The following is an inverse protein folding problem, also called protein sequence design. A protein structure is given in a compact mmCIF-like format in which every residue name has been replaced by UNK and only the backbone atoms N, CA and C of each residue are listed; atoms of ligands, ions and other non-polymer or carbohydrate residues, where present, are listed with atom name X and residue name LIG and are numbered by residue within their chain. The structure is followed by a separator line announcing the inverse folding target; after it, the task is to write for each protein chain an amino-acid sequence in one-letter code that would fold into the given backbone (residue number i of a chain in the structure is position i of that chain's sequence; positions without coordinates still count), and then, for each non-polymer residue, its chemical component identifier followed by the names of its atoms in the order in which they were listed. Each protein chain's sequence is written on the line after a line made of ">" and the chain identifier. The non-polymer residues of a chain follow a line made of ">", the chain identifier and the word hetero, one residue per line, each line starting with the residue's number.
data_IF_148073977290
#
_entry.id   IF_148073977290
#
_cell.length_a   1.000
_cell.length_b   1.000
_cell.length_c   1.000
_cell.angle_alpha   90.00
_cell.angle_beta   90.00
_cell.angle_gamma   90.00
#
_symmetry.space_group_name_H-M   'P 1'
#
loop_
_entity.id
_entity.type
_entity.pdbx_description
1 polymer ?
#
# COMPACT_ATOMS: atom_id res chain seq x y z
N UNK A 1 -1.79 -6.55 -1.75
CA UNK A 1 -1.07 -7.10 -1.04
C UNK A 1 -0.66 -5.80 -0.57
N UNK A 2 -1.36 -5.06 -0.26
CA UNK A 2 -1.41 -3.09 0.04
C UNK A 2 -1.56 -2.81 1.68
N UNK A 3 -2.33 -3.69 2.27
CA UNK A 3 -3.34 -3.22 3.66
C UNK A 3 -1.46 -3.76 4.76
N UNK A 4 -1.05 -4.40 4.50
CA UNK A 4 0.27 -4.01 5.46
C UNK A 4 0.81 -3.04 5.45
N UNK A 5 1.26 -2.22 4.32
CA UNK A 5 2.10 -1.51 3.53
C UNK A 5 1.08 -0.22 3.96
N UNK A 6 0.02 -0.15 3.63
CA UNK A 6 -0.86 1.05 4.61
C UNK A 6 -0.84 1.28 6.23
N UNK A 7 -1.12 0.66 6.10
CA UNK A 7 -1.40 0.27 8.03
C UNK A 7 0.50 0.41 8.65
N UNK A 8 1.35 -0.01 7.86
CA UNK A 8 2.75 0.74 8.29
C UNK A 8 3.01 1.88 8.18
N UNK A 9 3.31 2.44 6.68
CA UNK A 9 3.31 3.50 6.48
C UNK A 9 2.56 4.66 7.78
N UNK A 10 0.65 4.09 7.43
CA UNK A 10 0.05 5.20 8.28
C UNK A 10 0.37 5.00 10.07
N UNK A 11 0.54 3.81 10.46
CA UNK A 11 0.97 3.81 11.73
C UNK A 11 2.39 4.00 12.43
N UNK A 12 3.18 3.52 11.77
CA UNK A 12 4.68 2.70 12.11
C UNK A 12 5.76 4.48 11.07
N UNK A 13 4.87 5.21 10.47
CA UNK A 13 5.48 6.17 9.51
C UNK A 13 6.55 5.71 8.27
N UNK A 14 7.14 6.91 7.39
CA UNK A 14 7.66 6.57 6.50
C UNK A 14 8.75 6.14 6.28
N UNK A 15 9.78 5.95 7.18
CA UNK A 15 10.48 4.70 7.93
C UNK A 15 10.52 3.24 7.56
N UNK A 16 9.23 2.89 8.44
CA UNK A 16 8.83 1.21 8.22
C UNK A 16 7.82 1.33 7.47
N UNK A 17 6.89 1.92 7.00
CA UNK A 17 6.39 1.99 5.56
C UNK A 17 7.38 1.41 4.39
N UNK A 18 8.24 2.28 4.24
CA UNK A 18 9.19 1.96 3.30
C UNK A 18 9.73 0.75 3.29
N UNK A 19 10.43 0.20 4.28
CA UNK A 19 10.76 -1.11 4.87
C UNK A 19 9.88 -1.80 4.04
N UNK A 20 8.44 -1.93 4.55
CA UNK A 20 7.47 -3.44 4.54
C UNK A 20 6.88 -3.45 3.23
N UNK A 21 7.01 -1.92 2.87
CA UNK A 21 6.43 -1.99 0.96
C UNK A 21 7.66 -2.71 0.07
N UNK A 22 9.04 -2.64 0.39
CA UNK A 22 9.84 -3.35 -0.35
C UNK A 22 10.14 -5.08 0.12
N UNK A 23 9.88 -5.40 1.58
CA UNK A 23 9.80 -6.63 1.88
C UNK A 23 8.81 -7.22 1.40
N UNK A 24 7.82 -7.02 1.74
CA UNK A 24 6.15 -7.40 1.47
C UNK A 24 6.52 -8.18 0.23
N UNK A 25 6.55 -7.81 -1.13
CA UNK A 25 6.98 -8.57 -2.55
C UNK A 25 8.08 -9.24 -2.42
N UNK A 26 9.18 -8.49 -2.05
CA UNK A 26 10.25 -9.82 -1.98
C UNK A 26 9.99 -11.06 -0.97
N UNK A 27 9.45 -10.81 -0.13
CA UNK A 27 9.13 -12.01 0.64
C UNK A 27 7.68 -12.98 -0.04
N UNK A 28 6.58 -12.48 -0.65
CA UNK A 28 5.66 -13.03 -1.78
C UNK A 28 6.56 -13.87 -2.55
N UNK A 29 7.34 -13.36 -3.23
CA UNK A 29 8.57 -13.35 -4.36
C UNK A 29 9.18 -15.08 -4.09
N UNK A 30 10.41 -14.70 -2.72
CA UNK A 30 10.68 -15.90 -2.26
C UNK A 30 9.53 -16.83 -2.26
N UNK A 31 8.82 -16.87 -1.29
CA UNK A 31 7.60 -17.89 -1.01
C UNK A 31 7.10 -18.89 -2.76
N UNK A 32 6.93 -17.77 -3.74
CA UNK A 32 6.30 -18.05 -4.93
C UNK A 32 7.25 -18.82 -5.54
N UNK A 33 9.19 -18.83 -5.13
CA UNK A 33 9.85 -19.65 -5.75
C UNK A 33 9.53 -20.65 -5.24
N UNK A 34 10.11 -21.01 -3.90
CA UNK A 34 10.38 -22.24 -3.20
C UNK A 34 8.92 -23.20 -3.92
N UNK A 35 7.59 -22.58 -4.02
CA UNK A 35 6.67 -23.70 -4.49
C UNK A 35 6.77 -23.71 -5.88
N UNK A 36 8.20 -23.23 -6.69
CA UNK A 36 8.15 -24.29 -8.13
C UNK A 36 6.99 -23.86 -8.71
N UNK A 37 6.35 -22.46 -8.84
CA UNK A 37 4.97 -22.09 -9.63
C UNK A 37 5.85 -20.96 -9.81
N UNK A 38 6.73 -20.75 -11.31
CA UNK A 38 7.50 -19.44 -11.38
C UNK A 38 6.20 -18.17 -11.73
N UNK A 39 5.78 -17.83 -10.90
CA UNK A 39 4.59 -16.44 -11.39
C UNK A 39 5.25 -15.58 -12.74
N UNK A 40 4.81 -15.49 -13.95
CA UNK A 40 4.65 -14.56 -14.97
C UNK A 40 5.29 -13.25 -14.73
N UNK A 41 5.31 -12.82 -13.50
CA UNK A 41 5.27 -11.43 -12.44
C UNK A 41 6.60 -10.99 -12.52
N UNK A 42 8.21 -11.53 -12.85
CA UNK A 42 9.31 -11.25 -12.60
C UNK A 42 9.10 -9.52 -12.93
N UNK A 43 9.23 -9.49 -14.24
CA UNK A 43 8.84 -7.97 -14.85
C UNK A 43 8.32 -6.99 -14.17
N UNK A 44 7.10 -7.40 -13.54
CA UNK A 44 6.07 -6.58 -12.83
C UNK A 44 6.56 -6.73 -11.45
N UNK A 45 7.36 -7.18 -10.86
CA UNK A 45 8.25 -6.94 -9.57
C UNK A 45 8.57 -5.71 -9.29
N UNK A 46 9.47 -4.99 -9.65
CA UNK A 46 9.96 -3.33 -9.94
C UNK A 46 8.99 -2.45 -9.60
N UNK A 47 7.89 -2.41 -10.66
CA UNK A 47 6.98 -1.74 -10.41
C UNK A 47 5.88 -1.70 -9.37
N UNK A 48 5.46 -2.76 -8.98
CA UNK A 48 5.38 -3.39 -7.86
C UNK A 48 5.23 -2.60 -6.45
N UNK A 49 7.28 -2.92 -6.18
CA UNK A 49 7.52 -1.98 -5.38
C UNK A 49 7.78 -0.55 -5.38
N UNK A 50 7.81 0.12 -6.54
CA UNK A 50 7.71 1.13 -6.53
C UNK A 50 6.40 2.04 -6.13
N UNK A 51 5.09 1.32 -6.44
CA UNK A 51 3.48 1.45 -6.44
C UNK A 51 4.08 0.86 -4.58
N UNK A 52 3.86 0.86 -4.10
CA UNK A 52 4.15 0.19 -3.01
C UNK A 52 4.66 1.25 -2.04
N UNK A 53 6.17 1.37 -2.40
CA UNK A 53 7.04 2.28 -1.56
C UNK A 53 6.14 3.88 -1.82
N UNK A 54 5.61 4.28 -2.83
CA UNK A 54 4.78 5.69 -3.28
C UNK A 54 3.27 5.39 -2.16
N UNK A 55 3.14 4.32 -2.09
CA UNK A 55 1.68 4.26 -1.08
C UNK A 55 2.18 4.02 0.42
N UNK A 56 3.51 3.79 0.96
CA UNK A 56 4.57 3.93 2.00
C UNK A 56 4.25 5.03 2.11
N UNK A 57 5.14 5.84 1.43
CA UNK A 57 5.59 7.34 1.63
C UNK A 57 4.01 8.15 1.45
N UNK A 58 3.15 7.83 1.02
CA UNK A 58 1.72 9.13 0.99
C UNK A 58 1.00 8.69 2.10
N UNK A 59 0.56 7.44 2.70
CA UNK A 59 0.79 7.09 4.03
C UNK A 59 1.23 7.68 5.34
N UNK A 60 2.44 7.18 5.26
CA UNK A 60 3.48 7.86 6.00
C UNK A 60 3.00 9.39 6.23
N UNK A 61 3.27 10.38 5.53
CA UNK A 61 3.01 11.26 5.29
C UNK A 61 1.72 12.02 6.28
N UNK A 62 0.39 11.01 5.65
CA UNK A 62 -0.45 11.46 6.79
C UNK A 62 -0.35 10.56 8.06
N UNK A 63 0.28 9.98 8.15
CA UNK A 63 0.56 9.75 9.39
C UNK A 63 0.15 10.33 11.02
N UNK A 64 0.87 11.49 10.99
CA UNK A 64 0.27 12.58 12.04
C UNK A 64 -1.11 13.05 11.86
N UNK A 65 -1.65 13.43 10.89
CA UNK A 65 -2.52 13.77 10.73
C UNK A 65 -3.94 12.04 11.50
N UNK A 66 -3.71 11.44 10.71
CA UNK A 66 -4.21 10.02 11.48
C UNK A 66 -4.54 10.02 12.99
N UNK A 67 -3.36 10.44 13.57
CA UNK A 67 -3.35 10.78 14.92
C UNK A 67 -4.03 11.50 15.45
N UNK A 68 -3.72 12.72 15.02
CA UNK A 68 -4.63 13.84 15.20
C UNK A 68 -6.52 13.59 15.10
N UNK A 69 -6.63 13.28 13.52
CA UNK A 69 -8.47 13.42 13.33
C UNK A 69 -8.05 12.01 12.66
N UNK A 70 -9.36 11.04 13.17
CA UNK A 70 -9.63 9.59 12.89
C UNK A 70 -10.63 9.76 11.21
N UNK A 71 -10.78 10.70 10.56
CA UNK A 71 -11.35 11.19 9.01
C UNK A 71 -9.97 11.33 8.39
N UNK A 72 -8.67 11.81 8.94
CA UNK A 72 -7.94 11.74 7.90
C UNK A 72 -7.58 10.21 7.33
N UNK A 73 -7.35 9.25 7.94
CA UNK A 73 -7.69 8.26 7.80
C UNK A 73 -8.19 7.74 6.75
N UNK A 74 -9.80 7.94 5.93
CA UNK A 74 -10.38 8.16 4.57
C UNK A 74 -9.68 9.07 4.02
N UNK A 75 -9.13 10.11 4.01
CA UNK A 75 -8.41 11.07 3.14
C UNK A 75 -7.03 10.21 2.49
N UNK A 76 -6.30 10.07 3.70
CA UNK A 76 -5.20 9.56 3.58
C UNK A 76 -5.13 7.80 2.04
N UNK A 77 -6.45 7.01 2.59
CA UNK A 77 -6.04 5.91 2.05
C UNK A 77 -6.62 6.43 0.41
N UNK A 78 -7.25 7.61 0.20
CA UNK A 78 -7.81 8.02 -1.08
C UNK A 78 -6.72 8.50 -1.54
N UNK A 79 -5.69 9.03 -1.42
CA UNK A 79 -4.51 9.85 -1.62
C UNK A 79 -3.66 9.25 -1.80
N UNK A 80 -3.30 7.61 -0.83
CA UNK A 80 -2.45 6.76 -1.72
C UNK A 80 -2.85 6.07 -2.58
N UNK A 81 -4.09 5.49 -2.37
CA UNK A 81 -5.18 5.01 -3.92
C UNK A 81 -4.52 5.55 -5.21
N UNK A 82 -4.75 6.54 -5.24
CA UNK A 82 -4.52 7.77 -6.38
C UNK A 82 -3.37 7.47 -6.64
N UNK A 83 -2.31 7.94 -5.66
CA UNK A 83 -0.99 8.06 -5.53
C UNK A 83 -0.50 7.20 -6.59
N UNK A 84 -0.88 5.40 -5.94
CA UNK A 84 -0.19 4.15 -6.02
C UNK A 84 -0.29 3.88 -7.76
N UNK A 85 -2.09 4.42 -8.12
CA UNK A 85 -2.44 4.17 -9.50
C UNK A 85 -1.91 4.99 -10.22
N UNK A 86 -1.90 5.92 -9.66
CA UNK A 86 -0.66 7.11 -11.01
C UNK A 86 0.93 6.86 -10.90
N UNK A 87 1.22 6.37 -9.68
CA UNK A 87 2.52 5.81 -10.06
C UNK A 87 2.57 4.38 -10.74
N UNK A 88 1.61 3.67 -10.73
CA UNK A 88 1.51 2.40 -11.79
C UNK A 88 1.19 3.02 -13.13
N UNK A 89 0.60 3.80 -13.45
CA UNK A 89 0.48 4.18 -14.96
C UNK A 89 1.80 4.85 -15.42
N UNK A 90 2.41 5.27 -14.51
CA UNK A 90 3.54 6.15 -15.04
C UNK A 90 4.37 5.60 -15.57
N UNK A 91 4.83 4.27 -14.20
CA UNK A 91 5.81 3.30 -14.83
C UNK A 91 5.69 2.26 -15.71
N UNK A 92 4.13 2.10 -16.27
CA UNK A 92 4.15 1.29 -17.51
C UNK A 92 4.08 2.41 -18.89
N UNK A 93 3.96 3.95 -18.31
CA UNK A 93 4.19 4.28 -19.47
C UNK A 93 6.08 4.62 -19.64
N UNK A 94 6.67 4.66 -18.96
CA UNK A 94 7.75 4.85 -19.14
C UNK A 94 9.12 3.57 -19.33
N UNK A 95 8.28 2.46 -19.29
CA UNK A 95 8.72 1.40 -19.48
C UNK A 95 8.40 0.30 -20.50
N UNK A 96 6.86 0.58 -21.12
CA UNK A 96 5.93 0.24 -22.18
C UNK A 96 7.66 0.12 -23.50
N UNK A 97 8.36 0.22 -23.18
CA UNK A 97 9.37 -0.31 -24.47
C UNK A 97 9.97 -1.79 -23.98
N UNK A 98 10.05 -1.78 -22.98
CA UNK A 98 10.77 -2.99 -22.28
C UNK A 98 9.75 -4.67 -21.83
N UNK A 99 8.75 -4.36 -21.87
CA UNK A 99 7.88 -5.33 -21.70
C UNK A 99 6.82 -5.42 -22.43
N UNK A 100 6.12 -6.46 -22.78
CA UNK A 100 4.70 -6.80 -22.89
C UNK A 100 3.30 -6.49 -22.47
N UNK A 101 3.40 -5.18 -21.94
CA UNK A 101 2.80 -4.64 -21.24
C UNK A 101 2.01 -2.93 -21.50
N UNK A 102 1.17 -3.17 -22.74
CA UNK A 102 0.74 -2.00 -23.40
C UNK A 102 -0.04 -1.29 -22.43
N UNK A 103 -0.11 -0.15 -22.73
CA UNK A 103 -1.18 1.31 -21.70
C UNK A 103 -2.55 0.62 -22.00
N UNK A 104 -3.06 0.15 -23.16
CA UNK A 104 -4.31 -0.27 -23.90
C UNK A 104 -4.74 -1.71 -22.91
N UNK A 105 -3.86 -2.40 -22.26
CA UNK A 105 -3.87 -3.45 -21.32
C UNK A 105 -4.41 -3.59 -20.15
N UNK A 106 -3.37 -2.28 -19.42
CA UNK A 106 -3.23 -1.91 -17.73
C UNK A 106 -4.74 -0.94 -17.43
N UNK A 107 -5.22 -0.13 -18.24
CA UNK A 107 -6.11 1.01 -17.78
C UNK A 107 -7.61 -0.26 -17.73
N UNK A 108 -8.01 -1.49 -18.18
CA UNK A 108 -9.25 -1.48 -18.03
C UNK A 108 -8.40 -2.38 -16.87
N UNK A 109 -7.69 -3.29 -16.42
CA UNK A 109 -7.07 -4.36 -15.14
C UNK A 109 -7.27 -3.12 -13.56
N UNK A 110 -6.89 -1.57 -13.89
CA UNK A 110 -7.24 -1.33 -12.65
C UNK A 110 -8.86 -0.51 -12.76
N UNK A 111 -9.30 -0.47 -13.84
CA UNK A 111 -10.73 -0.14 -13.91
C UNK A 111 -12.03 -1.43 -13.24
N UNK A 112 -11.63 -2.78 -13.83
CA UNK A 112 -12.11 -3.87 -13.27
C UNK A 112 -11.70 -3.86 -12.08
N UNK A 113 -10.64 -3.84 -11.27
CA UNK A 113 -9.97 -3.85 -9.58
C UNK A 113 -10.98 -3.07 -8.43
N UNK A 114 -11.74 -2.06 -8.88
CA UNK A 114 -12.26 -1.24 -8.56
C UNK A 114 -13.60 -1.47 -7.65
N UNK A 115 -14.30 -2.96 -7.84
CA UNK A 115 -15.24 -3.15 -7.18
C UNK A 115 -14.64 -4.13 -5.85
N UNK A 116 -13.56 -4.51 -6.14
CA UNK A 116 -12.89 -5.30 -4.85
C UNK A 116 -12.25 -4.65 -4.30
N UNK A 117 -11.78 -3.18 -4.38
CA UNK A 117 -11.12 -2.30 -3.86
C UNK A 117 -11.90 -1.83 -2.96
N UNK A 118 -13.42 -1.50 -3.25
CA UNK A 118 -14.44 -0.89 -2.42
C UNK A 118 -14.26 -1.71 -1.28
N UNK A 119 -14.90 -3.00 -0.69
CA UNK A 119 -14.66 -3.67 0.01
C UNK A 119 -13.82 -3.67 0.69
N UNK A 120 -12.31 -3.91 0.42
CA UNK A 120 -11.45 -3.55 0.97
C UNK A 120 -10.91 -2.14 1.55
N UNK A 121 -11.22 -1.13 1.40
CA UNK A 121 -11.04 0.14 1.73
C UNK A 121 -11.61 0.46 3.38
N UNK A 122 -12.90 -0.28 2.77
CA UNK A 122 -13.92 -0.11 4.44
C UNK A 122 -12.85 -0.58 5.20
N UNK A 123 -12.54 -2.38 4.77
CA UNK A 123 -12.22 -3.61 6.20
C UNK A 123 -10.68 -2.71 6.42
N UNK A 124 -9.87 -1.92 5.71
CA UNK A 124 -8.71 -1.30 6.00
C UNK A 124 -8.77 -0.01 6.75
N UNK A 125 -9.79 1.14 7.12
CA UNK A 125 -10.27 1.70 7.58
C UNK A 125 -10.59 1.52 9.05
N UNK A 126 -11.25 0.80 9.12
CA UNK A 126 -12.00 -0.09 10.35
C UNK A 126 -10.74 -0.57 10.92
N UNK A 127 -9.52 -1.31 10.38
CA UNK A 127 -8.29 -1.56 10.97
C UNK A 127 -7.73 -0.81 11.32
N UNK A 128 -7.31 0.23 10.23
CA UNK A 128 -6.32 1.24 11.01
C UNK A 128 -7.44 1.95 12.37
N UNK A 129 -8.80 2.66 12.47
CA UNK A 129 -9.46 2.98 13.44
C UNK A 129 -9.30 2.17 14.53
N UNK A 130 -9.51 0.71 14.84
CA UNK A 130 -8.96 -0.17 15.81
C UNK A 130 -7.94 -0.38 16.44
N UNK A 131 -6.34 0.05 15.42
CA UNK A 131 -5.39 -0.17 16.11
C UNK A 131 -5.10 0.77 16.56
N UNK A 132 -5.25 1.78 15.83
CA UNK A 132 -4.88 3.91 16.80
C UNK A 132 -5.78 3.75 17.58
N UNK A 133 -7.08 3.33 17.73
CA UNK A 133 -7.56 3.35 19.51
C UNK A 133 -6.79 2.81 20.11
N UNK A 134 -6.25 1.27 20.14
CA UNK A 134 -5.23 0.59 21.10
C UNK A 134 -3.87 1.32 21.28
N UNK A 135 -3.46 1.52 20.36
CA UNK A 135 -2.14 2.50 20.66
C UNK A 135 -2.59 3.28 21.58
N UNK A 136 -3.26 4.31 21.29
CA UNK A 136 -3.63 5.49 22.26
C UNK A 136 -3.77 5.90 23.86
N UNK A 137 -4.66 4.62 23.72
CA UNK A 137 -5.16 3.31 24.61
C UNK A 137 -3.76 2.87 25.89
N UNK A 138 -3.00 2.47 24.92
CA UNK A 138 -2.06 1.60 25.60
C UNK A 138 -1.02 3.28 26.03
N UNK A 139 -0.64 4.08 25.32
CA UNK A 139 0.16 5.80 25.65
C UNK A 139 -0.60 6.03 26.90
N UNK A 140 -1.49 6.47 26.75
CA UNK A 140 -2.48 6.35 28.28
C UNK A 140 -2.09 6.14 29.49
N UNK A 141 -2.06 4.92 29.11
CA UNK A 141 -1.92 3.97 30.44
C UNK A 141 -0.46 3.98 31.16
N UNK A 142 0.59 4.20 30.09
CA UNK A 142 2.21 4.56 30.48
C UNK A 142 2.51 5.85 31.12
N UNK A 143 1.61 6.84 30.80
CA UNK A 143 1.51 8.11 30.87
C UNK A 143 0.57 8.48 32.50
N UNK A 144 0.34 7.73 33.00
CA UNK A 144 -0.53 7.34 34.49
C UNK A 144 0.03 6.57 35.39
N UNK A 145 1.40 6.15 34.91
CA UNK A 145 1.85 5.28 36.03
C UNK A 145 3.08 6.32 36.08
#
# INVERSE_FOLDING_TARGET
>A
MYYPVLLAGGLLGIKWGLGIGILSPLVSFAITLIFHQPMPMLERLPFMMIELSVFAVVAGAFSKLIFKNQWMILVALIAAQIAGRCSFLCSVFLLQSQINLTFETALPQVLMSGVGLLVQWVILSVAMILIRKKIIKENNRLTNC
#
